data_IF_925406724645
#
_entry.id   IF_925406724645
#
_cell.length_a   1.000
_cell.length_b   1.000
_cell.length_c   1.000
_cell.angle_alpha   90.00
_cell.angle_beta   90.00
_cell.angle_gamma   90.00
#
_symmetry.space_group_name_H-M   'P 1'
#
loop_
_entity.id
_entity.type
_entity.pdbx_description
1 polymer ?
#
# COMPACT_ATOMS: atom_id res chain seq x y z
N UNK A 1 -6.03 -3.82 -22.44
CA UNK A 1 -5.90 -2.15 -22.48
C UNK A 1 -4.58 -2.01 -22.56
N UNK A 2 -4.08 -0.95 -23.04
CA UNK A 2 -2.58 -0.75 -23.14
C UNK A 2 -3.35 1.03 -21.99
N UNK A 3 -2.69 1.28 -20.41
CA UNK A 3 -2.66 2.76 -19.75
C UNK A 3 -1.29 3.21 -19.49
N UNK A 4 -1.37 4.02 -19.19
CA UNK A 4 -0.21 4.90 -18.24
C UNK A 4 -0.82 5.41 -17.26
N UNK A 5 -0.18 5.64 -16.29
CA UNK A 5 -1.02 6.84 -14.74
C UNK A 5 -0.56 8.02 -15.37
N UNK A 6 -0.60 9.07 -14.53
CA UNK A 6 0.09 10.26 -14.69
C UNK A 6 1.60 10.51 -14.28
N UNK A 7 2.11 10.80 -15.00
CA UNK A 7 4.00 10.45 -14.75
C UNK A 7 4.06 11.92 -13.70
N UNK A 8 4.60 11.78 -12.46
CA UNK A 8 4.48 12.80 -11.52
C UNK A 8 5.57 13.51 -11.82
N UNK A 9 5.52 14.84 -11.13
CA UNK A 9 6.72 15.55 -11.54
C UNK A 9 7.98 15.36 -10.84
N UNK A 10 7.78 15.45 -10.01
CA UNK A 10 8.66 14.69 -8.92
C UNK A 10 9.50 16.18 -8.21
N UNK A 11 8.39 16.83 -8.06
CA UNK A 11 8.87 17.91 -7.78
C UNK A 11 9.23 17.69 -6.37
N UNK A 12 9.93 19.05 -5.70
CA UNK A 12 10.20 19.35 -3.94
C UNK A 12 9.27 19.41 -3.13
N UNK A 13 7.83 19.43 -4.05
CA UNK A 13 6.83 19.36 -2.77
C UNK A 13 6.26 17.84 -2.98
N UNK A 14 6.96 17.26 -3.91
CA UNK A 14 5.97 16.27 -3.70
C UNK A 14 6.67 15.00 -2.48
N UNK A 15 8.07 15.55 -1.86
CA UNK A 15 8.63 14.86 -1.02
C UNK A 15 8.24 15.76 0.84
N UNK A 16 8.54 15.24 1.86
CA UNK A 16 8.88 15.82 3.20
C UNK A 16 10.39 15.52 3.22
N UNK A 17 10.92 17.18 2.61
CA UNK A 17 11.97 17.46 3.07
C UNK A 17 12.81 17.00 4.55
N UNK A 18 11.69 17.77 5.44
CA UNK A 18 12.60 17.08 6.88
C UNK A 18 12.47 15.58 7.30
N UNK A 19 11.77 14.43 6.42
CA UNK A 19 11.98 13.34 6.65
C UNK A 19 13.07 13.13 7.18
N UNK A 20 14.55 13.18 6.51
CA UNK A 20 15.93 12.25 6.47
C UNK A 20 16.20 13.69 7.61
N UNK A 21 15.71 14.18 8.17
CA UNK A 21 16.31 14.97 9.45
C UNK A 21 15.85 14.65 10.34
N UNK A 22 14.93 13.64 10.60
CA UNK A 22 14.32 12.94 11.80
C UNK A 22 14.80 11.52 12.45
N UNK A 23 14.98 11.16 13.50
CA UNK A 23 15.74 10.18 14.26
C UNK A 23 14.83 8.67 13.58
N UNK A 24 15.89 7.60 13.74
CA UNK A 24 14.93 6.34 13.04
C UNK A 24 14.07 6.39 14.28
N UNK A 25 14.11 6.45 15.56
CA UNK A 25 12.57 6.58 16.76
C UNK A 25 11.56 7.14 15.91
N UNK A 26 11.62 8.35 15.46
CA UNK A 26 10.56 9.15 14.82
C UNK A 26 9.98 8.62 13.24
N UNK A 27 11.03 8.43 12.57
CA UNK A 27 10.39 8.06 11.30
C UNK A 27 9.40 6.27 11.13
N UNK A 28 9.97 5.58 12.28
CA UNK A 28 9.35 4.46 12.92
C UNK A 28 7.99 4.80 13.29
N UNK A 29 7.66 5.65 14.37
CA UNK A 29 6.37 5.90 14.64
C UNK A 29 6.17 6.94 13.52
N UNK A 30 6.26 7.36 12.55
CA UNK A 30 5.51 8.31 11.62
C UNK A 30 5.14 7.11 10.33
N UNK A 31 5.99 5.89 10.10
CA UNK A 31 5.46 4.78 9.65
C UNK A 31 4.74 3.96 9.59
N UNK A 32 4.80 3.53 11.76
CA UNK A 32 3.23 3.42 12.23
C UNK A 32 2.02 3.59 12.20
N UNK A 33 1.68 4.87 11.81
CA UNK A 33 0.99 6.18 11.60
C UNK A 33 0.84 6.31 10.10
N UNK A 34 1.72 5.43 9.25
CA UNK A 34 1.44 5.54 7.84
C UNK A 34 1.52 6.82 6.98
N UNK A 35 2.29 7.92 7.41
CA UNK A 35 2.68 8.71 7.22
C UNK A 35 4.53 8.48 6.59
N UNK A 36 4.89 8.97 5.58
CA UNK A 36 6.08 8.35 4.67
C UNK A 36 6.52 9.45 3.89
N UNK A 37 8.00 9.69 3.42
CA UNK A 37 8.60 10.66 2.58
C UNK A 37 8.01 11.32 1.99
N UNK A 38 7.10 10.93 1.21
CA UNK A 38 6.37 11.24 0.09
C UNK A 38 5.00 12.40 0.62
N UNK A 39 4.27 13.32 -0.14
CA UNK A 39 3.12 13.55 0.05
C UNK A 39 1.75 13.48 -0.60
N UNK A 40 1.10 13.96 -0.67
CA UNK A 40 -0.53 13.65 -1.34
C UNK A 40 -0.40 14.89 -2.43
N UNK A 41 0.26 15.66 -3.06
CA UNK A 41 0.55 16.90 -4.22
C UNK A 41 0.04 16.26 -5.25
N UNK A 42 -0.03 15.35 -5.08
CA UNK A 42 0.61 14.40 -6.78
C UNK A 42 0.39 12.94 -6.66
N UNK A 43 -0.43 11.89 -7.85
CA UNK A 43 -0.51 10.40 -7.27
C UNK A 43 0.96 9.83 -8.04
N UNK A 44 1.33 9.05 -6.99
CA UNK A 44 2.45 8.82 -7.25
C UNK A 44 2.63 7.15 -6.64
N UNK A 45 2.90 5.50 -7.52
CA UNK A 45 2.77 4.92 -6.51
C UNK A 45 3.72 3.79 -7.49
N UNK A 46 4.09 2.72 -6.82
CA UNK A 46 4.82 1.85 -7.27
C UNK A 46 3.78 0.66 -7.39
N UNK A 47 3.82 -0.10 -8.80
CA UNK A 47 3.12 -1.33 -8.71
C UNK A 47 3.00 -2.19 -7.84
N UNK A 48 4.31 -2.54 -7.80
CA UNK A 48 4.59 -3.85 -6.41
C UNK A 48 4.12 -3.69 -5.35
N UNK A 49 3.67 -2.36 -4.72
CA UNK A 49 2.46 -2.05 -3.19
C UNK A 49 1.29 -3.41 -3.53
N UNK A 50 0.70 -3.25 -4.84
CA UNK A 50 -0.41 -3.92 -5.29
C UNK A 50 -0.40 -5.50 -5.43
N UNK A 51 -1.29 -6.29 -4.70
CA UNK A 51 -1.82 -7.63 -4.57
C UNK A 51 -2.92 -7.89 -5.18
N UNK A 52 -2.79 -8.79 -6.46
CA UNK A 52 -3.96 -8.84 -7.14
C UNK A 52 -4.80 -10.48 -7.01
N UNK A 53 -6.22 -9.87 -6.63
CA UNK A 53 -7.45 -11.27 -6.31
C UNK A 53 -8.15 -11.11 -6.97
N UNK A 54 -8.15 -11.82 -8.27
CA UNK A 54 -9.37 -11.40 -9.51
C UNK A 54 -10.01 -10.05 -9.69
N UNK A 55 -11.18 -10.04 -8.72
CA UNK A 55 -11.85 -8.62 -8.81
C UNK A 55 -11.02 -7.62 -7.72
N UNK A 56 -10.56 -7.77 -6.75
CA UNK A 56 -10.20 -7.27 -5.79
C UNK A 56 -8.59 -7.48 -5.91
N UNK A 57 -7.93 -5.77 -5.43
CA UNK A 57 -7.13 -5.44 -5.28
C UNK A 57 -6.23 -5.08 -3.60
N UNK A 58 -5.21 -5.34 -3.33
CA UNK A 58 -4.84 -5.27 -2.54
C UNK A 58 -3.62 -3.68 -2.05
N UNK A 59 -3.85 -2.71 -1.85
CA UNK A 59 -2.92 -1.66 -1.83
C UNK A 59 -2.07 -1.38 -0.87
N UNK A 60 -1.24 -1.22 -0.30
CA UNK A 60 -0.44 -0.40 1.04
C UNK A 60 -0.05 0.73 0.68
N UNK A 61 -0.29 1.58 1.43
CA UNK A 61 0.21 2.74 1.22
C UNK A 61 1.84 2.59 1.78
N UNK A 62 2.65 3.90 1.53
CA UNK A 62 4.27 3.38 1.32
C UNK A 62 4.95 4.46 1.33
N UNK A 63 6.58 4.38 1.40
CA UNK A 63 7.20 5.52 0.75
C UNK A 63 7.24 5.82 -0.87
N UNK A 64 6.75 4.62 -1.62
CA UNK A 64 6.32 5.15 -3.31
C UNK A 64 5.06 4.82 -3.35
N UNK A 65 3.93 4.61 -2.55
CA UNK A 65 2.78 4.75 -2.68
C UNK A 65 2.24 5.65 -1.81
N UNK A 66 1.38 7.16 -2.03
CA UNK A 66 0.93 7.25 -1.96
C UNK A 66 -1.39 7.52 -1.44
N UNK A 67 -1.78 8.40 -0.56
CA UNK A 67 -3.14 8.24 -0.79
C UNK A 67 -3.77 8.79 -1.94
N UNK A 68 -3.06 9.80 -2.38
CA UNK A 68 -3.78 10.30 -4.19
C UNK A 68 -3.53 8.91 -4.97
N UNK A 69 -2.07 8.34 -5.06
CA UNK A 69 -2.11 7.25 -6.05
C UNK A 69 -3.25 6.22 -6.13
N UNK A 70 -3.28 5.91 -4.66
CA UNK A 70 -4.10 4.98 -3.91
C UNK A 70 -5.82 5.45 -5.15
N UNK A 71 -5.90 6.57 -4.48
CA UNK A 71 -7.56 6.98 -5.28
C UNK A 71 -7.56 6.76 -6.63
N UNK A 72 -6.21 7.42 -7.24
CA UNK A 72 -6.31 7.51 -8.87
C UNK A 72 -6.49 6.04 -9.36
N UNK A 73 -5.77 4.64 -9.03
CA UNK A 73 -6.13 2.99 -8.81
C UNK A 73 -7.35 3.35 -8.56
N UNK A 74 -7.87 3.28 -7.84
CA UNK A 74 -9.54 2.89 -7.30
C UNK A 74 -10.41 3.60 -8.41
N UNK A 75 -10.06 4.90 -8.80
CA UNK A 75 -11.50 5.67 -9.53
C UNK A 75 -11.02 4.91 -11.17
N UNK A 76 -9.87 4.58 -11.38
CA UNK A 76 -9.57 3.76 -12.64
C UNK A 76 -9.71 2.96 -13.02
N UNK A 77 -9.44 1.94 -11.87
CA UNK A 77 -10.13 0.10 -12.48
C UNK A 77 -11.73 0.30 -11.96
N UNK A 78 -12.18 1.12 -11.16
CA UNK A 78 -13.62 0.49 -10.96
C UNK A 78 -14.45 0.14 -12.55
N UNK A 79 -14.36 1.26 -13.31
CA UNK A 79 -15.28 1.32 -14.76
C UNK A 79 -14.68 0.02 -15.38
N UNK A 80 -13.86 -1.29 -14.73
CA UNK A 80 -13.58 -2.42 -14.93
C UNK A 80 -14.03 -3.26 -14.11
N UNK A 81 -14.79 -3.01 -13.44
CA UNK A 81 -15.40 -3.89 -12.05
C UNK A 81 -14.07 -4.23 -11.61
N UNK A 82 -13.14 -3.62 -10.97
CA UNK A 82 -12.04 -3.88 -9.65
C UNK A 82 -12.23 -3.25 -8.80
N UNK A 83 -12.33 -3.66 -7.55
CA UNK A 83 -12.16 -3.14 -6.54
C UNK A 83 -10.90 -3.17 -5.95
N UNK A 84 -10.35 -1.99 -5.58
CA UNK A 84 -9.30 -1.52 -4.35
C UNK A 84 -9.71 -1.68 -3.19
N UNK A 85 -8.69 -2.21 -2.67
CA UNK A 85 -8.81 -2.08 -0.90
C UNK A 85 -7.37 -1.87 -0.30
N UNK A 86 -7.11 -0.96 0.51
CA UNK A 86 -6.26 -0.52 1.53
C UNK A 86 -5.68 -1.71 2.48
N UNK A 87 -4.90 -1.92 2.40
CA UNK A 87 -4.09 -2.52 3.66
C UNK A 87 -3.08 -2.51 4.16
N UNK A 88 -3.05 -2.74 5.71
CA UNK A 88 -2.09 -1.56 6.09
C UNK A 88 -1.39 -2.98 7.22
N UNK A 89 0.03 -2.08 7.56
CA UNK A 89 1.28 -3.07 8.26
C UNK A 89 1.78 -2.15 8.93
N UNK A 90 1.19 -2.13 10.24
CA UNK A 90 1.87 -0.99 11.35
C UNK A 90 3.65 -1.20 11.70
N UNK A 91 4.07 -2.30 11.08
CA UNK A 91 5.59 -2.60 11.89
C UNK A 91 6.63 -2.94 10.73
N UNK A 92 5.90 -2.73 9.51
CA UNK A 92 6.56 -2.89 8.25
C UNK A 92 7.39 -1.32 8.70
N UNK A 93 8.85 -1.34 8.72
CA UNK A 93 9.84 0.06 8.94
C UNK A 93 10.19 0.57 7.69
N UNK A 94 9.94 0.22 6.62
CA UNK A 94 10.52 0.62 5.59
C UNK A 94 9.83 0.37 4.34
N UNK A 95 8.55 0.16 4.14
CA UNK A 95 7.14 -0.04 3.23
C UNK A 95 7.68 0.27 2.28
N UNK A 96 7.92 -0.34 1.31
CA UNK A 96 8.28 0.17 -0.70
C UNK A 96 7.52 -0.71 -1.38
N UNK A 97 7.21 -2.22 -1.24
CA UNK A 97 6.49 -2.95 -2.04
C UNK A 97 5.96 -4.09 -0.72
N UNK A 98 4.95 -4.78 -1.20
CA UNK A 98 3.94 -5.99 -0.56
C UNK A 98 4.47 -7.25 -1.03
N UNK A 99 5.15 -7.38 -1.65
CA UNK A 99 5.05 -8.53 -2.09
C UNK A 99 6.63 -9.61 -1.00
N UNK A 100 7.08 -8.99 -0.28
CA UNK A 100 7.31 -9.57 0.61
C UNK A 100 6.34 -9.27 2.13
N UNK A 101 5.60 -9.19 2.02
CA UNK A 101 4.45 -9.05 3.59
C UNK A 101 3.23 -9.89 2.94
N UNK A 102 2.85 -9.57 2.15
CA UNK A 102 1.37 -10.15 1.99
C UNK A 102 1.42 -10.83 0.48
N UNK A 103 1.42 -12.50 0.45
CA UNK A 103 1.74 -12.58 -1.23
C UNK A 103 0.58 -13.99 -1.08
N UNK A 104 -0.67 -13.43 -2.34
CA UNK A 104 -2.26 -14.53 -2.06
C UNK A 104 -1.09 -15.69 -2.73
N UNK A 105 -1.70 -16.90 -2.82
CA UNK A 105 -0.58 -18.02 -3.48
C UNK A 105 -1.94 -18.94 -4.06
N UNK A 106 -3.25 -19.17 -3.19
CA UNK A 106 -4.06 -19.40 -4.13
C UNK A 106 -5.91 -19.08 -3.99
N UNK A 107 -6.93 -18.88 -4.21
CA UNK A 107 -8.08 -18.68 -3.67
C UNK A 107 -8.24 -19.08 -2.05
N UNK A 108 -8.23 -18.07 -1.10
CA UNK A 108 -8.61 -18.26 0.33
C UNK A 108 -7.09 -18.18 1.41
N UNK A 109 -6.49 -18.51 0.47
CA UNK A 109 -4.86 -18.48 0.69
C UNK A 109 -3.83 -17.62 0.58
N UNK A 110 -3.21 -16.82 1.89
CA UNK A 110 -2.07 -15.78 1.70
C UNK A 110 -0.94 -16.52 2.75
N UNK A 111 0.33 -16.16 2.06
CA UNK A 111 1.66 -15.95 2.79
C UNK A 111 1.68 -14.60 3.69
N UNK A 112 2.09 -14.41 4.58
CA UNK A 112 2.35 -13.25 5.92
C UNK A 112 3.42 -13.24 6.23
N UNK A 113 4.44 -12.29 6.19
CA UNK A 113 5.54 -11.99 6.78
C UNK A 113 4.97 -11.92 8.57
N UNK A 114 5.64 -12.61 9.16
CA UNK A 114 5.00 -12.88 10.60
C UNK A 114 5.42 -11.40 11.60
N UNK A 115 6.83 -10.66 11.00
CA UNK A 115 7.23 -9.67 11.31
C UNK A 115 6.54 -8.30 11.32
N UNK A 116 5.63 -8.42 10.25
CA UNK A 116 4.63 -7.42 9.40
C UNK A 116 3.10 -7.86 9.86
N UNK A 117 2.35 -7.93 10.76
CA UNK A 117 1.20 -8.40 10.78
C UNK A 117 0.75 -7.43 10.75
N UNK A 118 -0.55 -7.80 9.78
CA UNK A 118 -1.45 -7.24 9.18
C UNK A 118 -2.44 -5.85 10.05
N UNK A 119 -3.04 -4.99 10.23
CA UNK A 119 -3.66 -3.94 11.18
C UNK A 119 -5.13 -4.93 11.15
N UNK A 120 -5.68 -4.63 12.51
CA UNK A 120 -6.82 -5.42 12.81
C UNK A 120 -7.90 -4.94 12.20
N UNK A 121 -8.11 -3.80 11.96
CA UNK A 121 -9.36 -3.00 10.92
C UNK A 121 -9.43 -3.64 9.56
N UNK A 122 -8.11 -4.56 8.96
CA UNK A 122 -8.19 -4.58 7.67
C UNK A 122 -8.56 -6.18 7.46
N UNK A 123 -8.42 -6.59 8.90
CA UNK A 123 -8.52 -8.23 8.95
C UNK A 123 -10.13 -8.67 8.07
N UNK A 124 -11.18 -7.81 8.54
CA UNK A 124 -12.22 -8.34 8.31
C UNK A 124 -12.75 -8.98 7.13
N UNK A 125 -12.37 -8.05 6.08
CA UNK A 125 -12.53 -8.58 4.63
C UNK A 125 -12.26 -9.93 4.23
N UNK A 126 -10.94 -10.86 5.10
CA UNK A 126 -10.28 -12.07 4.70
C UNK A 126 -11.13 -12.39 6.05
N UNK A 127 -11.18 -12.58 6.86
CA UNK A 127 -11.70 -13.45 8.05
C UNK A 127 -13.38 -13.26 7.23
N UNK A 128 -14.14 -12.80 7.00
CA UNK A 128 -15.36 -13.22 6.45
C UNK A 128 -15.32 -13.65 5.25
N UNK A 129 -14.70 -14.08 4.63
CA UNK A 129 -14.27 -14.51 3.39
C UNK A 129 -13.44 -15.61 3.68
N UNK A 130 -13.21 -16.21 4.69
CA UNK A 130 -12.61 -17.39 5.07
C UNK A 130 -11.24 -17.56 4.56
N UNK A 131 -10.43 -16.59 4.51
CA UNK A 131 -9.04 -16.74 4.23
C UNK A 131 -7.80 -17.77 5.46
N UNK A 132 -6.98 -17.95 5.04
CA UNK A 132 -6.12 -18.50 5.87
C UNK A 132 -4.82 -17.79 5.57
N UNK A 133 -4.29 -17.58 6.55
CA UNK A 133 -2.93 -16.78 6.89
C UNK A 133 -1.73 -17.91 7.28
N UNK A 134 -0.57 -18.06 6.82
CA UNK A 134 0.60 -18.54 6.55
C UNK A 134 1.87 -17.90 6.78
#
# INVERSE_FOLDING_TARGET
>A
MWKAAPKPSMADSMYDEAWWDLTTKERYARMHNFSFCITDEEPIFDAADMMRCGKDIFVQLSMTCNAAGHEWLARELAPHGLRVHTVRFPYDLAPSHLDCTFVPLRPGLVLTNPERPIHTADKGIFEMAGWAFI
#
